data_IF_127943216060
#
_entry.id   IF_127943216060
#
_cell.length_a   1.000
_cell.length_b   1.000
_cell.length_c   1.000
_cell.angle_alpha   90.00
_cell.angle_beta   90.00
_cell.angle_gamma   90.00
#
_symmetry.space_group_name_H-M   'P 1'
#
loop_
_entity.id
_entity.type
_entity.pdbx_description
1 polymer ?
#
# COMPACT_ATOMS: atom_id res chain seq x y z
N UNK A 1 30.34 2.59 -20.42
CA UNK A 1 30.03 1.18 -20.23
C UNK A 1 28.48 0.55 -19.63
N UNK A 2 27.61 0.46 -20.53
CA UNK A 2 26.51 0.52 -20.31
C UNK A 2 26.35 -1.09 -19.64
N UNK A 3 26.30 -1.32 -18.15
CA UNK A 3 25.36 -1.85 -17.24
C UNK A 3 24.43 -2.63 -17.43
N UNK A 4 24.30 -4.06 -17.96
CA UNK A 4 22.87 -4.09 -18.64
C UNK A 4 22.26 -4.63 -17.14
N UNK A 5 21.24 -4.08 -16.66
CA UNK A 5 20.63 -4.22 -15.02
C UNK A 5 19.78 -5.35 -15.00
N UNK A 6 19.13 -5.66 -16.21
CA UNK A 6 18.58 -6.82 -16.39
C UNK A 6 18.86 -8.29 -16.11
N UNK A 7 20.80 -8.50 -16.31
CA UNK A 7 20.97 -9.52 -15.75
C UNK A 7 21.18 -9.26 -13.91
N UNK A 8 21.44 -7.84 -13.94
CA UNK A 8 21.50 -8.18 -11.99
C UNK A 8 20.37 -8.39 -11.53
N UNK A 9 19.08 -7.79 -12.23
CA UNK A 9 17.68 -8.25 -11.79
C UNK A 9 17.46 -9.26 -12.10
N UNK A 10 17.48 -10.14 -12.83
CA UNK A 10 17.21 -11.78 -12.92
C UNK A 10 18.17 -12.45 -12.54
N UNK A 11 19.07 -12.09 -11.67
CA UNK A 11 19.93 -12.96 -10.75
C UNK A 11 19.61 -12.75 -9.30
N UNK A 12 19.32 -11.47 -9.01
CA UNK A 12 18.64 -11.21 -7.50
C UNK A 12 17.24 -12.26 -7.56
N UNK A 13 16.34 -12.36 -8.77
CA UNK A 13 15.45 -13.26 -8.48
C UNK A 13 15.32 -14.17 -8.55
N UNK A 14 16.08 -14.85 -9.19
CA UNK A 14 16.35 -16.48 -8.72
C UNK A 14 17.22 -16.42 -7.06
N UNK A 15 18.36 -15.44 -6.64
CA UNK A 15 18.39 -15.74 -5.34
C UNK A 15 17.30 -15.46 -4.37
N UNK A 16 15.99 -14.77 -4.62
CA UNK A 16 15.04 -14.43 -4.15
C UNK A 16 14.18 -15.71 -4.04
N UNK A 17 14.31 -16.09 -4.49
CA UNK A 17 13.15 -17.70 -5.24
C UNK A 17 12.00 -17.15 -5.91
N UNK A 18 11.93 -16.06 -6.60
CA UNK A 18 10.77 -15.31 -7.21
C UNK A 18 11.19 -15.22 -8.50
N UNK A 19 9.41 -16.05 -9.02
CA UNK A 19 9.68 -16.09 -10.82
C UNK A 19 7.98 -15.44 -11.11
N UNK A 20 8.00 -15.00 -12.40
CA UNK A 20 7.38 -14.05 -13.15
C UNK A 20 6.95 -12.87 -12.42
N UNK A 21 7.69 -12.15 -12.06
CA UNK A 21 8.22 -10.97 -11.69
C UNK A 21 8.64 -9.94 -12.06
N UNK A 22 8.00 -8.61 -12.09
CA UNK A 22 8.91 -7.37 -13.49
C UNK A 22 9.12 -6.44 -12.21
N UNK A 23 10.51 -5.65 -12.20
CA UNK A 23 10.44 -4.43 -12.53
C UNK A 23 9.37 -3.50 -11.77
N UNK A 24 8.04 -3.28 -12.46
CA UNK A 24 7.05 -2.64 -11.97
C UNK A 24 6.46 -3.28 -11.06
N UNK A 25 6.46 -4.78 -11.09
CA UNK A 25 5.22 -4.93 -9.67
C UNK A 25 6.39 -4.51 -8.07
N UNK A 26 7.17 -4.20 -8.44
CA UNK A 26 8.33 -3.58 -7.05
C UNK A 26 7.21 -1.88 -6.85
N UNK A 27 7.16 -1.53 -7.70
CA UNK A 27 6.06 -0.13 -7.33
C UNK A 27 4.86 -0.39 -7.37
N UNK A 28 4.21 -1.09 -7.57
CA UNK A 28 2.74 -1.88 -6.93
C UNK A 28 2.78 -2.07 -5.62
N UNK A 29 3.54 -3.11 -5.29
CA UNK A 29 4.23 -3.27 -3.60
C UNK A 29 4.20 -1.77 -3.11
N UNK A 30 5.53 -1.38 -3.31
CA UNK A 30 5.82 0.25 -2.66
C UNK A 30 4.02 0.57 -2.68
N UNK A 31 3.17 1.24 -3.15
CA UNK A 31 2.28 2.06 -3.81
C UNK A 31 1.30 1.03 -2.47
N UNK A 32 1.18 -0.18 -2.70
CA UNK A 32 -0.01 -1.02 -1.44
C UNK A 32 0.79 -0.68 -0.26
N UNK A 33 1.95 -0.40 0.30
CA UNK A 33 2.44 -0.45 1.74
C UNK A 33 1.93 0.82 2.23
N UNK A 34 2.35 2.02 1.03
CA UNK A 34 1.85 3.40 1.38
C UNK A 34 0.44 3.29 2.10
N UNK A 35 -0.57 2.63 1.53
CA UNK A 35 -1.54 3.31 1.08
C UNK A 35 -2.20 2.33 2.91
N UNK A 36 -1.64 1.18 2.89
CA UNK A 36 -1.49 0.16 4.13
C UNK A 36 -1.12 0.80 4.98
N UNK A 37 -0.20 1.80 5.26
CA UNK A 37 0.50 2.80 6.03
C UNK A 37 -0.60 3.61 6.43
N UNK A 38 -1.58 3.94 5.77
CA UNK A 38 -2.75 5.38 5.83
C UNK A 38 -1.90 6.56 5.00
N UNK A 39 -1.66 6.69 4.28
CA UNK A 39 -0.90 7.59 3.36
C UNK A 39 -2.03 7.59 2.38
N UNK A 40 -2.30 9.20 2.83
CA UNK A 40 -3.16 9.55 1.70
C UNK A 40 -3.13 9.46 0.07
N UNK A 41 -3.88 9.09 -0.83
CA UNK A 41 -4.16 8.65 -2.07
C UNK A 41 -3.47 9.82 -2.98
N UNK A 42 -3.85 11.37 -2.73
CA UNK A 42 -3.13 12.12 -3.68
C UNK A 42 -2.05 12.04 -3.08
N UNK A 43 -1.55 12.27 -1.93
CA UNK A 43 -0.14 12.28 -1.92
C UNK A 43 0.94 11.21 -2.08
N UNK A 44 0.36 9.53 -2.42
CA UNK A 44 0.93 8.80 -3.17
C UNK A 44 1.06 9.03 -4.80
N UNK A 45 0.11 9.53 -5.46
CA UNK A 45 0.28 10.24 -6.69
C UNK A 45 0.84 11.34 -6.79
N UNK A 46 1.51 12.06 -5.94
CA UNK A 46 2.19 12.71 -6.39
C UNK A 46 3.62 12.30 -6.02
N UNK A 47 4.07 11.56 -5.20
CA UNK A 47 5.24 10.37 -4.64
C UNK A 47 5.48 9.53 -6.04
N UNK A 48 4.42 8.86 -6.40
CA UNK A 48 4.44 7.73 -7.68
C UNK A 48 5.05 8.30 -9.19
N UNK A 49 4.19 9.87 -9.11
CA UNK A 49 4.08 10.78 -10.47
C UNK A 49 3.20 10.05 -10.93
N UNK A 50 1.72 9.60 -10.92
CA UNK A 50 0.97 9.28 -11.68
C UNK A 50 0.05 9.90 -12.32
N UNK A 51 -0.31 10.07 -13.80
CA UNK A 51 -0.72 10.92 -14.22
C UNK A 51 -2.08 11.45 -13.72
N UNK A 52 -3.05 10.29 -13.29
CA UNK A 52 -4.44 10.76 -12.85
C UNK A 52 -4.53 9.90 -11.53
N UNK A 53 -5.60 10.41 -10.91
CA UNK A 53 -5.84 9.72 -9.14
C UNK A 53 -6.49 8.59 -9.86
N UNK A 54 -7.25 8.24 -10.90
CA UNK A 54 -7.61 7.11 -11.35
C UNK A 54 -6.79 5.76 -11.26
N UNK A 55 -5.36 6.06 -11.63
CA UNK A 55 -4.46 5.01 -12.03
C UNK A 55 -4.27 4.51 -9.82
N UNK A 56 -4.71 5.50 -9.88
CA UNK A 56 -4.00 4.98 -7.60
C UNK A 56 -5.22 4.95 -7.38
N UNK A 57 -6.63 5.02 -7.32
CA UNK A 57 -7.86 4.51 -6.79
C UNK A 57 -7.64 3.05 -6.70
N UNK A 58 -6.47 2.44 -7.70
CA UNK A 58 -6.40 0.74 -7.78
C UNK A 58 -6.48 0.14 -6.11
N UNK A 59 -5.29 1.10 -5.61
CA UNK A 59 -4.89 0.94 -4.06
C UNK A 59 -6.01 1.09 -3.12
N UNK A 60 -6.87 2.36 -3.27
CA UNK A 60 -7.76 2.90 -2.18
C UNK A 60 -8.12 1.84 -1.26
N UNK A 61 -8.49 0.02 -1.94
CA UNK A 61 -9.22 -0.55 -0.98
C UNK A 61 -7.93 -0.98 0.17
N UNK A 62 -7.09 -0.72 -0.09
CA UNK A 62 -5.67 -1.16 1.20
C UNK A 62 -5.46 -0.48 2.40
N UNK A 63 -6.33 0.74 2.33
CA UNK A 63 -6.22 1.74 3.35
C UNK A 63 -6.91 1.03 4.28
N UNK A 64 -6.44 1.33 5.69
CA UNK A 64 -6.72 0.69 7.17
C UNK A 64 -7.95 1.93 7.83
N UNK A 65 -8.18 2.85 7.03
CA UNK A 65 -9.04 3.85 7.55
C UNK A 65 -10.03 3.58 7.58
N UNK A 66 -10.92 2.53 6.29
CA UNK A 66 -12.19 2.09 6.51
C UNK A 66 -12.37 1.18 7.33
N UNK A 67 -11.59 0.03 8.09
CA UNK A 67 -11.84 -0.81 8.94
C UNK A 67 -11.79 0.00 10.47
N UNK A 68 -10.66 0.75 10.92
CA UNK A 68 -10.50 1.60 11.80
C UNK A 68 -11.23 2.17 12.07
N UNK A 69 -12.71 2.75 11.23
CA UNK A 69 -13.39 3.75 11.37
C UNK A 69 -14.88 3.20 11.93
N UNK A 70 -14.87 1.77 11.17
CA UNK A 70 -15.76 0.79 12.24
C UNK A 70 -15.59 0.46 13.20
N UNK A 71 -14.42 -0.12 13.32
CA UNK A 71 -13.88 -0.65 14.82
C UNK A 71 -14.18 0.28 15.89
N UNK A 72 -13.59 1.94 15.61
CA UNK A 72 -13.99 2.86 16.26
C UNK A 72 -15.59 2.85 17.34
N UNK A 73 -16.85 2.30 16.18
CA UNK A 73 -17.81 2.25 17.03
C UNK A 73 -17.89 1.69 18.08
N UNK A 74 -17.71 0.40 18.66
CA UNK A 74 -17.58 -0.39 19.78
C UNK A 74 -16.91 0.64 20.89
N UNK A 75 -15.97 1.15 20.44
CA UNK A 75 -15.21 2.43 21.82
C UNK A 75 -16.70 3.57 22.17
N UNK A 76 -17.67 3.62 21.17
CA UNK A 76 -18.64 4.43 21.65
C UNK A 76 -19.44 3.70 22.63
N UNK A 77 -20.07 2.93 22.04
CA UNK A 77 -21.26 1.43 23.00
C UNK A 77 -20.41 1.11 24.14
N UNK A 78 -18.97 0.88 24.48
CA UNK A 78 -18.23 0.50 25.86
C UNK A 78 -18.35 1.51 26.40
N UNK A 79 -17.61 3.04 26.16
CA UNK A 79 -17.95 4.00 26.81
C UNK A 79 -19.69 4.33 27.11
N UNK A 80 -20.74 4.23 26.74
CA UNK A 80 -22.22 4.33 27.36
C UNK A 80 -22.27 3.62 28.30
N UNK A 81 -22.05 2.16 28.41
CA UNK A 81 -22.44 1.76 29.87
C UNK A 81 -21.72 1.23 30.75
N UNK A 82 -20.30 2.32 30.84
CA UNK A 82 -19.35 2.04 31.84
C UNK A 82 -20.06 2.76 33.06
N UNK A 83 -20.80 3.64 33.10
CA UNK A 83 -20.88 5.05 33.68
C UNK A 83 -22.40 4.84 34.89
N UNK A 84 -22.46 3.07 35.31
CA UNK A 84 -23.24 3.04 36.41
C UNK A 84 -22.50 2.24 37.53
N UNK A 85 -21.38 2.71 38.47
CA UNK A 85 -21.36 1.59 39.47
C UNK A 85 -20.48 3.57 40.13
#
# INVERSE_FOLDING_TARGET
MRVDGNKAWKAGLKRAGIDNFRFHDLRHTWASWLVQSGVPLFALQEMGGWESIEMVRKYAHLSPIHLTQHAKQIDGILNLNGTRI
#
